data_IF_710197082030
#
_entry.id   IF_710197082030
#
_cell.length_a   1.000
_cell.length_b   1.000
_cell.length_c   1.000
_cell.angle_alpha   90.00
_cell.angle_beta   90.00
_cell.angle_gamma   90.00
#
_symmetry.space_group_name_H-M   'P 1'
#
loop_
_entity.id
_entity.type
_entity.pdbx_description
1 polymer ?
#
# COMPACT_ATOMS: atom_id res chain seq x y z
N UNK A 1 8.79 5.23 -11.29
CA UNK A 1 10.14 5.14 -11.12
C UNK A 1 10.61 4.26 -12.02
N UNK A 2 12.02 4.45 -12.93
CA UNK A 2 12.47 3.15 -14.21
C UNK A 2 12.92 1.83 -12.89
N UNK A 3 12.41 0.72 -14.17
CA UNK A 3 12.07 -0.40 -13.88
C UNK A 3 11.30 -0.88 -12.89
N UNK A 4 10.13 0.09 -12.72
CA UNK A 4 8.70 -0.20 -11.44
C UNK A 4 7.96 -0.66 -12.49
N UNK A 5 7.39 -0.71 -13.74
CA UNK A 5 6.42 -1.26 -14.28
C UNK A 5 7.11 -2.76 -15.18
N UNK A 6 9.05 -2.96 -15.48
CA UNK A 6 9.21 -3.99 -15.85
C UNK A 6 9.26 -5.08 -15.06
N UNK A 7 9.53 -5.01 -13.74
CA UNK A 7 9.48 -5.83 -12.36
C UNK A 7 8.41 -6.01 -11.79
N UNK A 8 7.54 -5.63 -11.69
CA UNK A 8 5.71 -5.49 -11.84
C UNK A 8 5.39 -7.21 -11.53
N UNK A 9 5.06 -7.52 -10.49
CA UNK A 9 5.19 -8.94 -10.47
C UNK A 9 6.23 -9.81 -10.84
N UNK A 10 7.68 -9.13 -10.92
CA UNK A 10 8.75 -9.93 -10.55
C UNK A 10 9.65 -9.89 -9.76
N UNK A 11 9.43 -9.36 -8.32
CA UNK A 11 9.54 -8.60 -7.28
C UNK A 11 9.35 -7.40 -6.83
N UNK A 12 8.71 -7.01 -7.72
CA UNK A 12 7.68 -5.29 -7.34
C UNK A 12 6.24 -5.85 -6.90
N UNK A 13 5.89 -5.26 -5.69
CA UNK A 13 4.78 -5.87 -5.27
C UNK A 13 3.98 -4.34 -4.76
N UNK A 14 2.52 -3.97 -4.87
CA UNK A 14 1.90 -3.33 -4.07
C UNK A 14 1.14 -3.81 -2.85
N UNK A 15 0.98 -5.30 -2.49
CA UNK A 15 -0.36 -5.75 -1.51
C UNK A 15 1.17 -6.73 -0.58
N UNK A 16 1.47 -5.95 0.60
CA UNK A 16 2.31 -6.78 1.88
C UNK A 16 1.53 -8.08 1.87
N UNK A 17 0.46 -7.74 2.09
CA UNK A 17 -0.58 -9.09 2.97
C UNK A 17 -0.64 -9.92 1.83
N UNK A 18 -0.94 -9.54 0.33
CA UNK A 18 -0.72 -10.82 -0.62
C UNK A 18 0.50 -11.51 -0.85
N UNK A 19 1.48 -10.54 -1.06
CA UNK A 19 2.60 -11.11 -1.69
C UNK A 19 3.61 -11.94 -0.41
N UNK A 20 3.93 -10.98 0.50
CA UNK A 20 4.87 -11.49 1.79
C UNK A 20 5.12 -12.98 1.76
N UNK A 21 4.30 -13.86 2.04
CA UNK A 21 5.01 -15.27 1.79
C UNK A 21 5.78 -15.91 0.52
N UNK A 22 5.55 -15.29 -0.53
CA UNK A 22 6.56 -15.46 -2.16
C UNK A 22 8.33 -15.02 -1.29
N UNK A 23 8.23 -14.14 -0.31
CA UNK A 23 9.63 -13.78 0.02
C UNK A 23 10.15 -14.49 1.22
N UNK A 24 9.60 -15.53 1.42
CA UNK A 24 10.19 -16.34 2.92
C UNK A 24 11.65 -16.40 2.54
N UNK A 25 12.79 -15.58 3.55
CA UNK A 25 14.09 -15.91 3.73
C UNK A 25 14.59 -15.21 2.63
N UNK A 26 13.83 -13.96 2.48
CA UNK A 26 14.83 -12.87 1.08
C UNK A 26 14.96 -11.80 2.11
N UNK A 27 15.66 -10.76 1.51
CA UNK A 27 15.80 -9.44 1.80
C UNK A 27 14.97 -8.91 0.69
N UNK A 28 14.00 -7.98 1.99
CA UNK A 28 12.67 -7.29 1.13
C UNK A 28 13.31 -5.41 1.11
N UNK A 29 12.77 -4.97 0.31
CA UNK A 29 12.76 -3.26 0.60
C UNK A 29 10.95 -2.90 0.62
N UNK A 30 10.86 -1.87 1.64
CA UNK A 30 9.35 -1.50 1.80
C UNK A 30 9.32 0.14 1.26
N UNK A 31 9.14 0.55 0.30
CA UNK A 31 9.27 2.31 0.09
C UNK A 31 7.98 2.59 0.37
N UNK A 32 8.06 3.03 1.93
CA UNK A 32 6.78 4.58 1.82
C UNK A 32 7.33 4.76 3.84
N UNK A 33 6.24 5.86 4.25
CA UNK A 33 6.62 6.14 5.33
C UNK A 33 5.66 6.63 6.26
N UNK A 34 4.33 6.12 6.14
CA UNK A 34 3.09 6.48 6.62
C UNK A 34 2.67 4.78 7.17
N UNK A 35 1.55 4.77 7.91
CA UNK A 35 1.01 3.63 8.51
C UNK A 35 0.91 1.82 7.77
N UNK A 36 0.80 2.46 6.27
CA UNK A 36 1.08 1.52 5.32
C UNK A 36 2.17 0.70 5.27
N UNK A 37 3.39 1.61 4.96
CA UNK A 37 4.78 0.77 5.52
C UNK A 37 5.03 0.66 6.56
N UNK A 38 4.74 0.90 8.13
CA UNK A 38 4.92 0.49 8.78
C UNK A 38 4.56 -0.82 9.51
N UNK A 39 2.97 -1.17 8.86
CA UNK A 39 1.97 -2.44 8.98
C UNK A 39 2.64 -2.96 7.79
N UNK A 40 3.36 -2.71 6.70
CA UNK A 40 3.93 -3.81 5.71
C UNK A 40 5.32 -4.34 6.38
N UNK A 41 6.20 -3.65 7.10
CA UNK A 41 7.28 -4.09 7.68
C UNK A 41 6.66 -4.83 8.89
N UNK A 42 5.75 -4.67 9.57
CA UNK A 42 5.90 -5.73 10.66
C UNK A 42 4.67 -7.40 10.30
N UNK A 43 4.32 -7.08 9.43
CA UNK A 43 3.72 -8.01 8.37
C UNK A 43 4.90 -9.26 7.68
N UNK A 44 5.76 -8.86 7.33
CA UNK A 44 7.10 -8.93 6.46
C UNK A 44 7.97 -9.91 7.57
N UNK A 45 7.79 -9.24 8.78
CA UNK A 45 8.61 -10.03 9.66
C UNK A 45 8.94 -11.95 9.89
N UNK A 46 7.96 -12.45 9.97
CA UNK A 46 7.56 -14.05 9.60
C UNK A 46 7.83 -14.48 8.59
N UNK A 47 8.79 -13.81 7.23
CA UNK A 47 8.50 -14.35 6.12
C UNK A 47 10.35 -13.97 5.70
N UNK A 48 10.74 -12.50 5.71
CA UNK A 48 11.65 -11.85 5.49
C UNK A 48 12.83 -11.88 6.65
N UNK A 49 14.13 -12.58 5.70
CA UNK A 49 15.34 -12.75 6.35
C UNK A 49 15.91 -11.24 6.97
N UNK A 50 15.70 -10.08 5.78
CA UNK A 50 15.80 -8.68 6.16
C UNK A 50 15.30 -8.12 5.53
N UNK A 51 14.93 -6.87 6.20
CA UNK A 51 14.07 -6.00 5.89
C UNK A 51 14.76 -4.49 5.73
N UNK A 52 14.15 -3.39 4.48
CA UNK A 52 15.08 -2.08 4.21
C UNK A 52 13.36 -1.05 3.89
N UNK A 53 13.52 -0.35 5.38
CA UNK A 53 12.71 0.88 4.53
C UNK A 53 13.68 2.17 4.15
N UNK A 54 12.90 1.94 2.79
CA UNK A 54 13.31 3.49 1.76
C UNK A 54 12.48 4.31 1.80
N UNK A 55 12.08 5.96 2.61
CA UNK A 55 11.58 7.40 2.79
C UNK A 55 11.84 8.15 1.91
N UNK A 56 11.23 8.73 1.49
CA UNK A 56 12.12 10.10 0.90
C UNK A 56 12.09 11.42 1.91
N UNK A 57 11.61 11.25 2.76
CA UNK A 57 11.60 11.83 3.78
C UNK A 57 11.85 11.63 5.53
N UNK A 58 11.12 12.58 6.44
CA UNK A 58 10.70 11.73 7.52
C UNK A 58 9.50 10.58 7.75
N UNK A 59 9.76 10.06 8.73
CA UNK A 59 8.43 9.24 9.26
C UNK A 59 7.32 9.94 9.27
N UNK A 60 5.88 9.51 9.07
CA UNK A 60 4.51 9.95 8.90
C UNK A 60 3.69 9.14 9.58
N UNK A 61 4.10 8.09 9.87
CA UNK A 61 3.09 6.70 10.42
C UNK A 61 3.55 7.09 11.81
N UNK A 62 2.38 6.57 12.80
CA UNK A 62 1.98 7.14 14.21
C UNK A 62 2.95 5.92 15.12
N UNK A 63 3.43 6.95 16.19
CA UNK A 63 4.24 6.70 17.19
C UNK A 63 4.56 4.97 17.93
N UNK A 64 3.13 4.82 17.41
CA UNK A 64 2.49 3.95 18.34
C UNK A 64 2.91 2.49 17.57
N UNK A 65 3.45 2.19 15.59
CA UNK A 65 3.82 1.55 15.00
C UNK A 65 5.06 1.78 14.62
N UNK A 66 5.62 3.07 15.01
CA UNK A 66 7.57 3.21 15.06
C UNK A 66 7.53 2.28 16.31
N UNK A 67 7.11 2.47 17.15
CA UNK A 67 7.76 1.99 18.44
C UNK A 67 8.05 0.37 18.40
N UNK A 68 6.77 -0.22 17.27
CA UNK A 68 7.22 -1.61 17.32
C UNK A 68 8.27 -1.83 16.41
N UNK A 69 8.71 -1.18 15.52
CA UNK A 69 10.10 -1.01 14.59
C UNK A 69 11.05 -1.38 14.84
N UNK A 70 11.40 -0.85 16.57
CA UNK A 70 12.41 -1.05 17.12
C UNK A 70 12.78 -1.84 17.36
N UNK A 71 11.98 -3.03 18.21
CA UNK A 71 12.16 -4.30 18.49
C UNK A 71 12.61 -5.20 17.33
N UNK A 72 12.91 -4.57 15.99
CA UNK A 72 12.91 -5.67 14.88
C UNK A 72 14.27 -5.84 14.35
N UNK A 73 15.24 -7.01 14.64
CA UNK A 73 16.29 -6.76 15.17
C UNK A 73 17.14 -6.92 13.29
N UNK A 74 16.36 -7.62 12.17
CA UNK A 74 16.82 -7.65 10.80
C UNK A 74 16.06 -6.39 10.07
N UNK A 75 15.87 -5.16 10.66
CA UNK A 75 15.41 -3.66 10.19
C UNK A 75 16.19 -3.00 9.98
N UNK A 76 16.84 -2.65 8.62
CA UNK A 76 17.66 -0.93 8.16
C UNK A 76 16.59 -0.09 7.62
N UNK A 77 16.71 1.31 8.19
CA UNK A 77 15.92 2.03 7.86
C UNK A 77 16.63 3.28 7.27
N UNK A 78 16.31 3.91 6.10
CA UNK A 78 16.82 4.47 5.16
C UNK A 78 16.23 5.56 4.90
N UNK A 79 15.99 6.94 5.87
CA UNK A 79 15.21 8.06 5.78
C UNK A 79 15.68 8.99 4.87
N UNK A 80 15.13 9.95 4.49
CA UNK A 80 15.37 11.34 3.30
C UNK A 80 16.13 10.85 2.07
N UNK A 81 15.86 9.56 1.47
CA UNK A 81 16.31 8.74 0.75
C UNK A 81 15.31 8.24 -0.28
N UNK A 82 15.46 9.21 -1.73
CA UNK A 82 14.88 8.60 -2.64
C UNK A 82 14.99 7.57 -3.56
N UNK A 83 14.17 6.79 -4.35
CA UNK A 83 14.52 5.35 -4.87
C UNK A 83 14.73 6.26 -6.80
N UNK A 84 15.33 5.81 -7.36
CA UNK A 84 15.89 6.64 -8.48
C UNK A 84 15.45 5.43 -9.37
N UNK A 85 15.70 4.23 -9.40
CA UNK A 85 15.32 2.58 -10.36
C UNK A 85 15.29 1.58 -9.68
N UNK A 86 14.45 1.27 -10.19
CA UNK A 86 14.61 -0.68 -9.73
C UNK A 86 15.23 -1.49 -10.77
N UNK A 87 16.45 -1.98 -10.14
CA UNK A 87 17.42 -2.63 -10.92
C UNK A 87 17.12 -4.24 -11.04
N UNK A 88 17.35 -5.02 -11.98
CA UNK A 88 17.32 -6.12 -12.22
C UNK A 88 17.81 -6.64 -13.79
N UNK A 89 17.84 -8.12 -13.65
CA UNK A 89 17.29 -8.46 -15.39
C UNK A 89 16.30 -9.23 -15.49
N UNK A 90 15.87 -10.66 -14.87
CA UNK A 90 14.76 -11.29 -16.01
C UNK A 90 13.71 -10.89 -14.29
N UNK A 91 14.25 -10.56 -12.87
CA UNK A 91 13.37 -10.15 -11.77
C UNK A 91 14.59 -8.86 -10.89
N UNK A 92 13.52 -8.53 -10.30
CA UNK A 92 14.04 -7.69 -9.13
C UNK A 92 15.57 -7.90 -8.06
N UNK A 93 16.96 -7.36 -8.63
CA UNK A 93 17.49 -7.51 -7.53
C UNK A 93 18.06 -6.48 -7.07
N UNK A 94 17.79 -5.36 -6.72
CA UNK A 94 17.83 -4.11 -5.99
C UNK A 94 17.27 -2.71 -6.42
N UNK A 95 17.83 -1.63 -5.69
CA UNK A 95 17.49 -0.08 -5.38
C UNK A 95 18.40 0.36 -5.75
N UNK A 96 18.63 1.39 -7.16
CA UNK A 96 19.58 2.62 -7.27
C UNK A 96 18.71 3.86 -6.29
N UNK A 97 19.14 4.09 -4.99
CA UNK A 97 18.94 5.41 -4.02
C UNK A 97 19.79 6.63 -4.14
N UNK A 98 19.09 7.68 -3.87
CA UNK A 98 19.95 8.41 -3.10
C UNK A 98 19.53 9.13 -1.99
N UNK A 99 20.51 9.42 -1.15
CA UNK A 99 20.23 10.10 0.13
C UNK A 99 20.58 11.41 -0.04
N UNK A 100 19.31 11.92 0.10
CA UNK A 100 19.08 13.49 -0.18
C UNK A 100 19.86 14.42 1.14
N UNK A 101 20.39 13.94 2.27
CA UNK A 101 21.05 14.63 3.07
C UNK A 101 22.88 14.80 2.77
N UNK A 102 23.35 13.56 1.79
CA UNK A 102 24.61 13.33 1.71
C UNK A 102 25.29 14.10 0.23
N UNK A 103 23.70 13.78 -0.02
CA UNK A 103 23.96 13.39 -1.77
C UNK A 103 24.48 12.50 -2.61
N UNK A 104 24.58 11.51 -1.93
CA UNK A 104 24.90 10.04 -2.32
C UNK A 104 24.02 8.89 -3.00
N UNK A 105 24.57 8.70 -4.01
CA UNK A 105 24.05 8.04 -4.59
C UNK A 105 24.36 6.46 -4.27
N UNK A 106 23.67 5.76 -4.28
CA UNK A 106 23.96 3.74 -3.80
C UNK A 106 23.08 3.13 -4.06
N UNK A 107 23.47 1.81 -3.63
CA UNK A 107 22.67 0.48 -4.44
C UNK A 107 22.30 -0.29 -3.21
N UNK A 108 21.08 -0.24 -3.14
CA UNK A 108 20.54 -1.70 -1.53
C UNK A 108 20.15 -2.69 -2.86
N UNK A 109 21.07 -4.04 -2.53
CA UNK A 109 20.46 -5.24 -3.26
C UNK A 109 19.20 -5.66 -2.23
N UNK A 110 18.27 -6.17 -2.74
CA UNK A 110 16.99 -6.60 -2.20
C UNK A 110 16.71 -7.92 -3.45
N UNK A 111 15.84 -8.85 -3.25
CA UNK A 111 14.84 -9.76 -4.14
C UNK A 111 13.67 -9.02 -4.06
N UNK A 112 13.19 -8.44 -3.27
CA UNK A 112 11.86 -7.45 -3.19
C UNK A 112 11.65 -6.41 -2.84
N UNK A 113 10.14 -5.43 -3.49
CA UNK A 113 9.88 -4.47 -3.11
C UNK A 113 8.69 -4.32 -2.67
N UNK A 114 8.28 -3.82 -1.50
CA UNK A 114 6.72 -3.54 -1.50
C UNK A 114 6.46 -1.80 -1.61
N UNK A 115 5.67 -1.85 -2.19
CA UNK A 115 5.48 0.01 -2.74
C UNK A 115 4.10 0.07 -1.42
N UNK A 116 4.43 1.05 -0.85
CA UNK A 116 3.70 1.07 0.36
C UNK A 116 3.28 2.48 0.40
N UNK A 117 3.03 3.22 -0.49
CA UNK A 117 3.15 4.89 -0.22
C UNK A 117 1.41 5.23 -0.57
N UNK A 118 0.31 4.26 -0.05
CA UNK A 118 -0.86 4.82 -0.04
C UNK A 118 -1.74 4.36 -1.60
N UNK A 119 -2.79 4.52 -1.36
CA UNK A 119 -3.97 4.33 -2.82
C UNK A 119 -4.55 5.43 -2.91
N UNK A 120 -4.75 5.89 -4.48
CA UNK A 120 -5.95 6.93 -4.72
C UNK A 120 -7.20 6.71 -5.43
N UNK A 121 -8.18 7.18 -4.67
CA UNK A 121 -9.41 6.04 -4.97
C UNK A 121 -9.64 6.74 -6.25
N UNK A 122 -10.05 6.31 -7.35
CA UNK A 122 -10.53 6.20 -8.82
C UNK A 122 -12.27 6.85 -8.66
N UNK A 123 -12.85 8.21 -7.74
CA UNK A 123 -13.81 8.96 -8.00
C UNK A 123 -14.33 10.03 -8.73
N UNK A 124 -13.36 10.09 -9.73
CA UNK A 124 -13.46 11.54 -10.94
C UNK A 124 -14.81 11.41 -11.22
N UNK A 125 -15.15 10.34 -11.68
CA UNK A 125 -16.84 10.31 -12.44
C UNK A 125 -17.46 10.71 -11.31
N UNK A 126 -17.73 10.67 -9.76
CA UNK A 126 -18.53 10.84 -8.64
C UNK A 126 -18.42 11.44 -7.86
N UNK A 127 -17.37 12.33 -7.78
CA UNK A 127 -16.81 12.91 -6.61
C UNK A 127 -17.61 14.43 -6.43
N UNK A 128 -18.67 14.72 -7.27
CA UNK A 128 -19.54 15.86 -7.27
C UNK A 128 -20.36 15.31 -6.85
N UNK A 129 -21.02 14.19 -6.75
CA UNK A 129 -22.27 13.65 -6.39
C UNK A 129 -22.32 13.03 -4.40
N UNK A 130 -21.19 12.69 -4.26
CA UNK A 130 -21.21 11.61 -3.07
C UNK A 130 -20.05 12.29 -1.83
N UNK A 131 -20.10 12.38 -0.64
CA UNK A 131 -19.73 12.81 0.10
C UNK A 131 -18.26 11.87 0.36
N UNK A 132 -17.13 12.91 0.38
CA UNK A 132 -15.34 11.98 0.27
C UNK A 132 -15.27 12.31 1.88
N UNK A 133 -14.23 11.36 2.11
CA UNK A 133 -13.18 11.04 3.36
C UNK A 133 -12.03 11.85 3.51
N UNK A 134 -11.20 12.76 3.87
CA UNK A 134 -9.69 13.25 4.04
C UNK A 134 -9.14 12.35 3.34
N UNK A 135 -9.14 11.51 2.75
CA UNK A 135 -8.80 10.30 1.54
C UNK A 135 -8.87 10.34 0.50
N UNK A 136 -10.00 10.92 -0.58
CA UNK A 136 -11.05 10.68 -1.47
C UNK A 136 -11.77 9.49 -0.88
N UNK A 137 -11.45 8.71 -0.47
CA UNK A 137 -12.70 7.65 -0.19
C UNK A 137 -14.40 8.03 -0.06
N UNK A 138 -15.01 7.30 -1.05
CA UNK A 138 -16.41 7.39 -1.30
C UNK A 138 -16.90 6.97 0.72
N UNK A 139 -17.53 7.83 1.12
CA UNK A 139 -18.04 7.63 2.77
C UNK A 139 -19.35 6.67 2.74
N UNK A 140 -19.48 5.47 2.68
CA UNK A 140 -20.48 4.48 2.52
C UNK A 140 -20.82 4.20 4.15
N UNK A 141 -22.34 3.50 4.35
CA UNK A 141 -22.52 2.65 5.86
C UNK A 141 -22.67 1.55 5.76
N UNK A 142 -22.90 0.64 6.66
CA UNK A 142 -23.02 -0.43 6.26
C UNK A 142 -23.76 -1.49 5.39
N UNK A 143 -24.80 -0.67 4.64
CA UNK A 143 -25.72 -0.91 3.64
C UNK A 143 -25.06 -0.74 1.82
N UNK A 144 -23.61 -0.17 2.12
CA UNK A 144 -22.96 0.40 0.99
C UNK A 144 -23.88 1.99 0.16
N UNK A 145 -24.71 2.46 1.12
CA UNK A 145 -25.48 3.47 0.42
C UNK A 145 -24.20 5.13 0.71
N UNK A 146 -24.23 5.60 -0.23
CA UNK A 146 -23.64 7.25 -0.12
C UNK A 146 -24.35 7.64 0.54
N UNK A 147 -23.92 9.31 0.33
CA UNK A 147 -24.75 10.59 0.94
C UNK A 147 -25.73 10.66 -0.62
N UNK A 148 -25.51 10.37 -1.49
CA UNK A 148 -26.72 10.63 -2.89
C UNK A 148 -27.64 9.63 -2.67
N UNK A 149 -28.88 10.00 -2.54
CA UNK A 149 -30.02 9.07 -2.55
C UNK A 149 -29.97 7.79 -4.15
N UNK A 150 -29.87 6.54 -4.24
CA UNK A 150 -30.09 5.91 -5.16
C UNK A 150 -28.72 5.42 -5.65
N UNK A 151 -27.48 5.87 -5.38
CA UNK A 151 -26.33 5.77 -5.33
C UNK A 151 -25.69 4.91 -4.39
N UNK A 152 -24.77 3.54 -4.43
CA UNK A 152 -23.85 3.03 -3.78
C UNK A 152 -22.23 2.90 -4.05
N UNK A 153 -21.82 2.39 -3.29
CA UNK A 153 -20.08 2.33 -3.91
C UNK A 153 -19.87 1.02 -2.61
N UNK A 154 -18.67 0.28 -3.58
CA UNK A 154 -18.30 -0.89 -2.64
C UNK A 154 -16.78 -1.06 -3.15
N UNK A 155 -16.01 -2.12 -2.58
CA UNK A 155 -14.85 -1.86 -2.57
C UNK A 155 -13.78 -0.83 -2.29
N UNK A 156 -12.26 -0.85 -3.05
CA UNK A 156 -11.23 -0.16 -2.42
C UNK A 156 -11.80 1.18 -2.66
N UNK A 157 -12.92 1.78 -3.09
CA UNK A 157 -13.04 3.20 -3.70
C UNK A 157 -13.75 4.03 -2.26
N UNK A 158 -14.41 2.90 -1.41
CA UNK A 158 -14.97 3.40 -0.25
C UNK A 158 -14.00 3.64 1.23
N UNK A 159 -14.50 4.32 2.05
CA UNK A 159 -14.21 4.10 3.70
C UNK A 159 -13.68 3.04 4.46
N UNK A 160 -13.71 1.68 3.36
CA UNK A 160 -13.68 0.34 4.12
C UNK A 160 -12.21 0.45 4.04
N UNK A 161 -11.95 -0.23 5.43
CA UNK A 161 -10.45 0.01 5.93
C UNK A 161 -9.68 -0.91 5.58
N UNK A 162 -9.92 -1.83 5.02
CA UNK A 162 -9.48 -2.65 4.25
C UNK A 162 -9.19 -3.16 2.98
N UNK A 163 -8.54 -3.55 1.53
CA UNK A 163 -8.58 -3.76 0.46
C UNK A 163 -7.90 -5.11 0.25
N UNK A 164 -9.12 -5.91 -0.16
CA UNK A 164 -8.55 -7.24 -0.62
C UNK A 164 -9.86 -7.95 -1.42
N UNK A 165 -9.67 -8.59 -2.75
CA UNK A 165 -10.81 -8.95 -3.62
C UNK A 165 -11.73 -9.95 -2.86
N UNK A 166 -11.58 -10.70 -1.55
CA UNK A 166 -13.07 -10.68 -1.01
C UNK A 166 -13.83 -9.77 -0.04
N UNK A 167 -13.06 -8.78 0.35
CA UNK A 167 -13.82 -7.86 1.07
C UNK A 167 -14.78 -7.13 -0.30
N UNK A 168 -14.08 -6.65 -1.29
CA UNK A 168 -14.49 -6.08 -2.33
C UNK A 168 -15.78 -6.64 -3.22
N UNK A 169 -15.67 -7.94 -3.22
CA UNK A 169 -16.71 -8.57 -3.47
C UNK A 169 -18.01 -8.73 -2.95
N UNK A 170 -17.67 -9.02 -1.20
CA UNK A 170 -18.21 -9.04 -0.11
C UNK A 170 -19.27 -7.84 -0.29
N UNK A 171 -18.56 -6.55 -0.66
CA UNK A 171 -19.25 -5.26 -0.42
C UNK A 171 -20.06 -4.93 -1.79
N UNK A 172 -19.68 -5.76 -2.65
CA UNK A 172 -20.35 -5.44 -3.95
C UNK A 172 -21.76 -6.60 -4.24
N UNK A 173 -21.49 -7.88 -3.26
CA UNK A 173 -23.04 -7.80 -2.68
C UNK A 173 -23.10 -7.27 -2.01
N UNK A 174 -23.40 -6.48 -1.02
CA UNK A 174 -24.34 -6.17 -0.28
C UNK A 174 -24.82 -4.75 -0.74
N UNK A 175 -24.01 -4.34 -1.62
CA UNK A 175 -24.98 -3.00 -2.63
C UNK A 175 -25.45 -3.52 -3.27
N UNK A 176 -25.69 -4.54 -4.38
CA UNK A 176 -26.62 -5.53 -4.82
C UNK A 176 -27.58 -5.48 -4.22
N UNK A 177 -27.93 -6.04 -3.33
CA UNK A 177 -28.76 -6.09 -2.57
C UNK A 177 -29.59 -5.04 -2.09
N UNK A 178 -28.85 -3.86 -1.38
CA UNK A 178 -29.33 -2.79 -1.03
C UNK A 178 -30.19 -1.72 -2.06
N UNK A 179 -29.26 -1.86 -3.52
CA UNK A 179 -30.17 -1.35 -4.49
C UNK A 179 -30.89 -2.10 -4.78
N UNK A 180 -31.63 -3.22 -4.90
CA UNK A 180 -32.19 -4.32 -4.74
C UNK A 180 -33.57 -3.82 -4.28
N UNK A 181 -33.31 -3.79 -2.92
CA UNK A 181 -34.36 -3.32 -2.08
C UNK A 181 -34.84 -1.66 -2.03
N UNK A 182 -34.19 -1.22 -2.18
CA UNK A 182 -34.22 0.12 -2.86
C UNK A 182 -35.19 0.56 -4.02
N UNK A 183 -34.95 -0.23 -5.10
CA UNK A 183 -36.08 -0.12 -6.49
C UNK A 183 -37.25 -1.25 -6.24
N UNK A 184 -36.96 -2.12 -5.14
CA UNK A 184 -38.94 -2.41 -5.00
C UNK A 184 -39.66 -1.79 -3.94
N UNK A 185 -39.06 -1.21 -3.57
CA UNK A 185 -40.51 -0.17 -2.61
C UNK A 185 -40.74 0.40 -3.25
#
# INVERSE_FOLDING_TARGET
VKGEMTFANKGVSYCTTCDAPFFKDKHVIVAGGGNSAAEAVIDLVPWASKITVVHRSQWRADAILLRKLEDIPNLTIHLETQILEVLGDTSMNGLMVNNKSSNETFTIDAQGLFIEIGTIPNVSLIKDLVALNERDEVIVNDMQETSCEGLYAAGDVTNQPFKQIIIATAEGAKAALAMNQYLNK
#
